data_IF_123259955056
#
_entry.id   IF_123259955056
#
_cell.length_a   1.000
_cell.length_b   1.000
_cell.length_c   1.000
_cell.angle_alpha   90.00
_cell.angle_beta   90.00
_cell.angle_gamma   90.00
#
_symmetry.space_group_name_H-M   'P 1'
#
loop_
_entity.id
_entity.type
_entity.pdbx_description
1 polymer ?
#
# COMPACT_ATOMS: atom_id res chain seq x y z
N UNK A 1 2.61 -5.15 13.75
CA UNK A 1 1.54 -5.40 13.94
C UNK A 1 0.98 -6.76 12.93
N UNK A 2 0.19 -7.57 12.83
CA UNK A 2 -0.18 -8.38 11.83
C UNK A 2 -0.83 -8.06 10.91
N UNK A 3 -1.04 -8.94 10.13
CA UNK A 3 -2.28 -8.31 8.75
C UNK A 3 -3.61 -8.94 9.99
N UNK A 4 -3.58 -9.93 10.77
CA UNK A 4 -5.49 -10.36 11.12
C UNK A 4 -5.42 -9.52 12.24
N UNK A 5 -4.30 -8.80 13.10
CA UNK A 5 -4.61 -7.57 13.77
C UNK A 5 -5.10 -6.55 13.79
N UNK A 6 -4.81 -5.95 12.14
CA UNK A 6 -4.83 -4.46 11.57
C UNK A 6 -6.60 -5.19 11.31
N UNK A 7 -7.54 -6.12 10.88
CA UNK A 7 -8.23 -6.24 10.36
C UNK A 7 -9.64 -6.59 11.00
N UNK A 8 -8.68 -6.76 12.49
CA UNK A 8 -9.36 -7.06 14.30
C UNK A 8 -9.75 -5.56 14.62
N UNK A 9 -8.75 -4.50 14.39
CA UNK A 9 -8.59 -3.30 15.00
C UNK A 9 -9.73 -2.20 13.99
N UNK A 10 -9.64 -2.68 12.80
CA UNK A 10 -9.86 -1.96 12.16
C UNK A 10 -11.10 -2.70 10.80
N UNK A 11 -12.39 -2.50 11.74
CA UNK A 11 -13.40 -3.27 11.12
C UNK A 11 -13.72 -3.34 9.35
N UNK A 12 -13.72 -5.07 9.35
CA UNK A 12 -14.09 -4.77 8.08
C UNK A 12 -13.64 -4.33 6.56
N UNK A 13 -12.02 -4.59 6.92
CA UNK A 13 -11.30 -4.04 5.48
C UNK A 13 -11.12 -5.07 4.48
N UNK A 14 -11.30 -5.61 3.76
CA UNK A 14 -11.41 -6.45 2.11
C UNK A 14 -9.79 -6.37 2.02
N UNK A 15 -8.94 -5.50 2.30
CA UNK A 15 -7.89 -5.18 1.51
C UNK A 15 -6.97 -3.95 2.37
N UNK A 16 -6.02 -4.41 3.09
CA UNK A 16 -4.13 -3.90 3.88
C UNK A 16 -3.27 -3.79 2.31
N UNK A 17 -3.07 -2.58 2.32
CA UNK A 17 -1.72 -1.72 2.00
C UNK A 17 -0.94 -1.43 2.76
N UNK A 18 0.37 -1.40 2.21
CA UNK A 18 1.64 -0.64 2.86
C UNK A 18 1.80 0.61 2.18
N UNK A 19 2.27 1.66 2.58
CA UNK A 19 3.53 2.99 1.97
C UNK A 19 4.33 3.42 2.76
N UNK A 20 5.59 3.09 2.23
CA UNK A 20 7.30 3.92 2.52
C UNK A 20 7.20 5.23 1.90
N UNK A 21 7.33 5.46 3.59
CA UNK A 21 8.35 7.39 2.75
C UNK A 21 9.55 7.26 3.35
N UNK A 22 10.20 7.05 2.55
CA UNK A 22 11.69 6.90 2.33
C UNK A 22 12.37 8.49 2.59
N UNK A 23 12.72 8.40 3.62
CA UNK A 23 13.25 10.31 4.00
C UNK A 23 15.01 10.33 3.42
N UNK A 24 14.96 11.19 2.58
CA UNK A 24 16.50 11.52 2.24
C UNK A 24 17.00 12.97 2.85
N UNK A 25 18.16 13.17 3.86
CA UNK A 25 18.05 14.20 3.95
C UNK A 25 19.44 15.31 3.06
N UNK A 26 18.27 16.44 2.33
CA UNK A 26 19.49 16.63 1.52
C UNK A 26 19.79 18.19 2.07
N UNK A 27 20.96 18.78 1.60
CA UNK A 27 21.25 20.19 1.69
C UNK A 27 20.41 21.08 1.62
N UNK A 28 19.12 20.94 0.68
CA UNK A 28 17.95 21.50 0.36
C UNK A 28 16.65 21.18 1.36
N UNK A 29 17.09 20.35 2.31
CA UNK A 29 15.52 20.05 3.34
C UNK A 29 15.39 18.24 2.99
N UNK A 30 14.33 18.13 3.72
CA UNK A 30 13.86 16.86 3.70
C UNK A 30 13.75 16.04 2.42
N UNK A 31 13.88 15.21 1.32
CA UNK A 31 13.18 15.10 0.52
C UNK A 31 12.48 13.18 0.46
N UNK A 32 11.69 13.14 -0.17
CA UNK A 32 11.00 11.67 -0.05
C UNK A 32 10.89 10.94 -1.47
N UNK A 33 11.03 9.51 -1.40
CA UNK A 33 11.11 8.67 -2.68
C UNK A 33 9.54 8.94 -3.14
N UNK A 34 9.26 8.89 -4.16
CA UNK A 34 8.04 8.64 -5.10
C UNK A 34 8.55 7.73 -6.32
N UNK A 35 7.60 6.82 -6.56
CA UNK A 35 7.77 6.39 -7.78
C UNK A 35 6.43 6.80 -8.78
N UNK A 36 6.67 6.85 -9.79
CA UNK A 36 5.59 7.33 -10.91
C UNK A 36 5.04 5.92 -11.51
N UNK A 37 3.80 5.62 -11.36
CA UNK A 37 2.71 4.46 -12.39
C UNK A 37 3.33 4.37 -13.73
N UNK A 38 3.48 3.46 -14.27
CA UNK A 38 3.40 3.12 -15.87
C UNK A 38 2.10 3.50 -16.23
N UNK A 39 2.47 4.20 -17.34
CA UNK A 39 1.16 4.85 -18.20
C UNK A 39 -0.02 3.81 -19.17
N UNK A 40 0.35 3.00 -18.29
CA UNK A 40 -0.20 1.33 -19.34
C UNK A 40 -0.61 0.75 -17.96
N UNK A 41 -0.76 1.28 -16.83
CA UNK A 41 -1.84 1.06 -15.33
C UNK A 41 -3.11 1.05 -15.96
N UNK A 42 -3.89 -0.08 -15.61
CA UNK A 42 -5.45 -0.13 -15.53
C UNK A 42 -6.12 0.74 -14.73
N UNK A 43 -5.20 0.99 -13.56
CA UNK A 43 -5.78 2.38 -12.64
C UNK A 43 -4.79 2.77 -12.07
N UNK A 44 -4.97 4.56 -11.96
CA UNK A 44 -4.33 5.78 -11.73
C UNK A 44 -3.18 5.90 -13.01
N UNK A 45 -2.96 5.82 -13.97
CA UNK A 45 -1.71 5.84 -15.32
C UNK A 45 -1.23 6.82 -14.97
N UNK A 46 0.29 7.17 -14.83
CA UNK A 46 0.72 8.41 -14.20
C UNK A 46 1.24 8.97 -13.14
N UNK A 47 0.27 8.59 -11.90
CA UNK A 47 0.00 9.36 -10.77
C UNK A 47 1.49 8.80 -9.83
N UNK A 48 2.17 9.43 -9.51
CA UNK A 48 3.41 9.21 -8.16
C UNK A 48 2.28 9.09 -6.88
N UNK A 49 3.12 7.93 -6.68
CA UNK A 49 2.90 6.73 -5.33
C UNK A 49 4.04 7.00 -4.13
N UNK A 50 3.48 6.72 -3.07
CA UNK A 50 4.72 5.86 -2.01
C UNK A 50 5.41 4.65 -2.92
N UNK A 51 6.43 3.91 -2.85
CA UNK A 51 6.98 2.93 -2.58
C UNK A 51 5.74 1.83 -1.76
N UNK A 52 5.45 0.62 -2.08
CA UNK A 52 4.55 0.32 -1.41
C UNK A 52 3.16 -1.13 -1.92
N UNK A 53 2.42 -1.86 -1.48
CA UNK A 53 1.65 -2.36 -2.12
C UNK A 53 0.80 -2.96 -1.08
N UNK A 54 0.60 -4.85 -1.07
CA UNK A 54 -0.71 -4.96 -0.60
C UNK A 54 0.03 -5.63 0.68
N UNK A 55 -0.17 -6.20 1.62
CA UNK A 55 0.38 -7.05 3.03
C UNK A 55 -0.51 -8.37 2.34
N UNK A 56 0.45 -9.18 1.77
CA UNK A 56 0.48 -11.14 1.79
C UNK A 56 0.16 -11.49 2.69
N UNK A 57 -0.58 -12.77 2.50
CA UNK A 57 -0.37 -14.07 3.44
C UNK A 57 0.14 -14.51 4.48
N UNK A 58 1.39 -14.15 3.38
CA UNK A 58 2.88 -15.14 3.79
C UNK A 58 3.64 -14.04 4.56
N UNK A 59 3.31 -12.43 4.40
CA UNK A 59 4.21 -11.43 5.29
C UNK A 59 3.66 -11.53 7.24
N UNK A 60 4.67 -11.98 7.76
CA UNK A 60 4.28 -11.87 9.37
C UNK A 60 3.94 -11.04 9.94
N UNK A 61 4.58 -9.59 9.54
CA UNK A 61 3.87 -8.52 10.24
C UNK A 61 3.93 -7.36 8.38
N UNK A 62 2.97 -6.51 8.91
CA UNK A 62 3.24 -5.16 8.30
C UNK A 62 4.33 -4.44 7.70
N UNK A 63 4.93 -4.40 8.88
CA UNK A 63 6.47 -3.97 8.53
C UNK A 63 7.34 -4.83 7.51
N UNK A 64 7.06 -6.25 7.95
CA UNK A 64 7.51 -7.47 6.44
C UNK A 64 7.30 -7.30 4.96
N UNK A 65 5.88 -6.98 5.39
CA UNK A 65 5.38 -6.31 4.13
C UNK A 65 6.52 -5.01 3.00
N UNK A 66 6.25 -4.07 4.15
CA UNK A 66 7.16 -2.70 3.85
C UNK A 66 8.51 -2.73 3.33
N UNK A 67 8.91 -3.76 4.06
CA UNK A 67 10.64 -4.16 3.41
C UNK A 67 10.92 -4.95 2.24
N UNK A 68 9.44 -5.85 1.86
CA UNK A 68 9.71 -6.52 0.98
C UNK A 68 9.08 -5.49 -0.52
N UNK A 69 8.09 -4.64 -0.28
CA UNK A 69 8.02 -4.09 -1.39
C UNK A 69 8.55 -3.16 -1.53
N UNK A 70 9.10 -2.60 -0.60
CA UNK A 70 10.78 -1.63 -0.64
C UNK A 70 11.44 -2.07 -1.99
N UNK A 71 12.14 -3.15 -1.57
CA UNK A 71 13.34 -3.71 -2.27
C UNK A 71 12.16 -4.40 -3.47
N UNK A 72 11.36 -5.06 -3.88
CA UNK A 72 10.95 -5.08 -5.26
C UNK A 72 10.79 -4.22 -5.84
N UNK A 73 10.65 -2.68 -5.51
CA UNK A 73 10.02 -1.73 -6.40
C UNK A 73 11.53 -1.23 -6.29
N UNK A 74 12.63 -0.64 -5.59
CA UNK A 74 13.36 0.26 -5.36
C UNK A 74 14.78 -0.48 -5.25
N UNK A 75 14.41 -1.63 -5.03
CA UNK A 75 15.94 -2.43 -5.15
C UNK A 75 16.94 -1.80 -3.72
N UNK A 76 15.88 -1.06 -2.78
CA UNK A 76 16.77 -0.47 -1.41
C UNK A 76 16.46 -1.24 -0.42
N UNK A 77 17.53 -1.13 0.73
CA UNK A 77 16.73 -1.82 1.85
C UNK A 77 16.42 -0.81 3.07
N UNK A 78 15.72 -1.44 3.56
CA UNK A 78 14.82 -0.65 4.68
C UNK A 78 15.73 -1.04 6.30
N UNK A 79 16.45 0.24 6.69
CA UNK A 79 17.20 -0.09 7.90
C UNK A 79 16.39 -0.28 8.94
N UNK A 80 15.30 0.78 8.94
CA UNK A 80 14.54 1.21 10.32
C UNK A 80 13.05 1.34 9.76
N UNK A 81 11.81 1.37 10.79
CA UNK A 81 10.73 1.53 10.11
C UNK A 81 10.83 2.50 11.59
N UNK A 82 10.57 3.98 11.21
CA UNK A 82 10.62 5.21 12.12
C UNK A 82 9.25 5.47 13.02
N UNK A 83 8.42 5.75 11.82
CA UNK A 83 6.72 5.79 12.65
C UNK A 83 5.62 5.71 12.04
N UNK A 84 4.51 5.29 12.07
CA UNK A 84 3.51 5.61 11.47
C UNK A 84 3.18 6.70 11.12
N UNK A 85 2.51 7.05 9.82
CA UNK A 85 1.60 7.91 9.27
C UNK A 85 0.26 7.79 9.15
N UNK A 86 -0.53 8.67 9.05
CA UNK A 86 -1.87 8.83 9.46
C UNK A 86 -2.70 8.16 8.32
N UNK A 87 -3.52 7.09 8.81
CA UNK A 87 -4.07 6.29 8.41
C UNK A 87 -4.96 6.43 7.13
N UNK A 88 -4.92 6.12 5.66
CA UNK A 88 -6.12 6.29 4.80
C UNK A 88 -6.88 5.18 4.53
N UNK A 89 -8.22 5.15 4.65
CA UNK A 89 -8.95 4.37 4.67
C UNK A 89 -10.06 4.65 3.04
N UNK A 90 -9.93 3.59 2.28
CA UNK A 90 -10.72 4.18 1.16
C UNK A 90 -11.59 2.82 0.75
N UNK A 91 -12.54 3.14 -0.40
CA UNK A 91 -13.33 2.09 -1.29
C UNK A 91 -12.84 1.98 -2.42
N UNK A 92 -12.92 0.80 -3.21
CA UNK A 92 -12.74 0.65 -4.33
C UNK A 92 -14.17 -0.37 -4.71
N UNK A 93 -14.77 0.20 -6.10
CA UNK A 93 -15.68 -0.23 -6.65
C UNK A 93 -15.12 -1.28 -7.99
N UNK A 94 -15.52 -2.73 -7.97
CA UNK A 94 -15.42 -3.38 -9.20
C UNK A 94 -16.81 -4.08 -9.67
N UNK A 95 -16.71 -4.17 -10.69
CA UNK A 95 -17.80 -4.91 -11.91
C UNK A 95 -17.08 -6.11 -11.96
N UNK A 96 -17.74 -7.19 -11.17
CA UNK A 96 -17.43 -8.81 -11.60
C UNK A 96 -18.72 -9.09 -12.62
N UNK A 97 -17.77 -9.85 -13.07
CA UNK A 97 -18.74 -10.26 -14.40
C UNK A 97 -19.39 -11.92 -14.01
N UNK A 98 -20.36 -12.26 -13.31
CA UNK A 98 -20.65 -13.39 -12.93
C UNK A 98 -20.96 -14.46 -14.51
N UNK A 99 -21.69 -15.67 -14.54
CA UNK A 99 -21.59 -16.25 -15.37
C UNK A 99 -22.69 -16.31 -16.12
N UNK A 100 -23.94 -15.39 -15.56
CA UNK A 100 -24.84 -14.58 -16.27
C UNK A 100 -24.49 -13.26 -16.47
N UNK A 101 -24.26 -12.39 -17.69
CA UNK A 101 -24.08 -11.21 -18.26
C UNK A 101 -24.61 -10.08 -17.40
N UNK A 102 -25.13 -10.17 -16.17
CA UNK A 102 -25.51 -8.93 -14.95
C UNK A 102 -24.45 -9.04 -14.20
N UNK A 103 -23.60 -8.10 -14.73
CA UNK A 103 -22.41 -7.81 -13.53
C UNK A 103 -23.24 -7.43 -11.85
N UNK A 104 -22.72 -7.54 -11.35
CA UNK A 104 -22.48 -6.78 -9.77
C UNK A 104 -21.37 -6.55 -9.38
N UNK A 105 -21.90 -5.14 -9.05
CA UNK A 105 -20.88 -4.08 -8.82
C UNK A 105 -20.36 -4.95 -6.80
N UNK A 106 -18.98 -5.01 -7.12
CA UNK A 106 -18.91 -5.39 -5.59
C UNK A 106 -17.75 -4.54 -5.40
N UNK A 107 -17.94 -3.39 -3.96
CA UNK A 107 -17.63 -2.50 -3.10
C UNK A 107 -16.96 -3.44 -2.39
N UNK A 108 -15.12 -3.11 -2.10
CA UNK A 108 -14.18 -3.42 -1.12
C UNK A 108 -13.65 -2.02 -0.44
N UNK A 109 -13.56 -2.38 0.84
CA UNK A 109 -12.88 -1.55 1.69
C UNK A 109 -11.02 -1.45 2.21
N UNK A 110 -10.97 -0.52 1.94
CA UNK A 110 -9.22 -0.79 2.03
C UNK A 110 -8.79 0.13 2.36
N UNK A 111 -7.75 0.00 3.52
CA UNK A 111 -7.07 0.75 4.66
C UNK A 111 -5.19 0.61 4.03
N UNK A 112 -4.91 1.76 4.34
CA UNK A 112 -2.97 2.03 3.54
C UNK A 112 -2.61 2.52 5.04
N UNK A 113 -1.38 1.51 5.56
CA UNK A 113 -0.69 2.03 6.61
C UNK A 113 0.81 2.52 6.13
N UNK A 114 0.62 3.75 6.29
CA UNK A 114 1.96 4.31 5.43
C UNK A 114 2.95 4.59 6.66
N UNK A 115 4.32 4.34 6.80
CA UNK A 115 5.51 4.59 7.79
C UNK A 115 6.58 5.39 6.65
N UNK A 116 7.42 5.87 7.76
CA UNK A 116 8.15 6.32 7.86
C UNK A 116 9.64 5.85 7.45
N UNK A 117 10.24 5.71 6.50
CA UNK A 117 11.38 4.61 6.76
C UNK A 117 13.23 5.14 6.07
#
# INVERSE_FOLDING_TARGET
>A
MSRGEVQLRLAEVDKVTVGAAILQQEESGPTVLLLKRNPAEKYYPDVFELPGGKVDAKDGTVHDAIIREVFEETQLAVVEVISPLSCITYATEKLEKGPTDQGTTVRRRAVQLSYVV
#
